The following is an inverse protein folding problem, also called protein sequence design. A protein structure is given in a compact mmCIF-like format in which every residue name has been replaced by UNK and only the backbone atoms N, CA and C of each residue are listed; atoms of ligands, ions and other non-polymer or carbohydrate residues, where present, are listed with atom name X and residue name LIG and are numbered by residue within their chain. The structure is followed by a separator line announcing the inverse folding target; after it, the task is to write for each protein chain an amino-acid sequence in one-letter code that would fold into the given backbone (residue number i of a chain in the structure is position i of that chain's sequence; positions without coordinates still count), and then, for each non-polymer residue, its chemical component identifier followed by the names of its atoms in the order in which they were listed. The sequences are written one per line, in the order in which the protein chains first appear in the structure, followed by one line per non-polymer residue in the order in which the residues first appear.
data_IF_091596097096
#
_entry.id   IF_091596097096
#
_cell.length_a   1.000
_cell.length_b   1.000
_cell.length_c   1.000
_cell.angle_alpha   90.00
_cell.angle_beta   90.00
_cell.angle_gamma   90.00
#
_symmetry.space_group_name_H-M   'P 1'
#
loop_
_entity.id
_entity.type
_entity.pdbx_description
1 polymer ?
#
# COMPACT_ATOMS: atom_id res chain seq x y z
N UNK A 1 -16.43 7.80 -5.87
CA UNK A 1 -15.29 6.90 -6.82
C UNK A 1 -14.07 6.84 -6.22
N UNK A 2 -14.09 5.54 -6.25
CA UNK A 2 -12.32 4.76 -5.57
C UNK A 2 -11.04 5.20 -6.09
N UNK A 3 -11.13 5.90 -7.14
CA UNK A 3 -10.32 6.48 -8.21
C UNK A 3 -10.27 8.21 -7.48
N UNK A 4 -10.78 8.36 -6.46
CA UNK A 4 -10.53 9.76 -6.25
C UNK A 4 -10.13 9.42 -4.75
N UNK A 5 -9.22 10.28 -3.91
CA UNK A 5 -9.09 11.05 -2.35
C UNK A 5 -9.24 12.63 -1.94
N UNK A 6 -9.38 12.48 -1.25
CA UNK A 6 -9.46 13.67 -0.43
C UNK A 6 -8.63 14.04 1.11
N UNK A 7 -8.56 15.13 1.38
CA UNK A 7 -7.56 15.52 2.70
C UNK A 7 -8.05 14.30 3.88
N UNK A 8 -9.31 14.74 3.57
CA UNK A 8 -10.01 13.97 5.01
C UNK A 8 -9.85 12.53 5.00
N UNK A 9 -10.18 12.07 3.66
CA UNK A 9 -9.90 10.88 4.16
C UNK A 9 -8.00 10.36 4.59
N UNK A 10 -7.46 11.13 4.12
CA UNK A 10 -6.04 10.54 4.66
C UNK A 10 -5.90 11.08 6.11
N UNK A 11 -6.99 12.15 6.51
CA UNK A 11 -6.40 12.37 7.76
C UNK A 11 -7.41 11.25 9.09
N UNK A 12 -8.16 10.87 8.47
CA UNK A 12 -8.73 9.75 9.27
C UNK A 12 -7.76 8.22 9.36
N UNK A 13 -6.99 7.89 8.50
CA UNK A 13 -6.24 6.98 8.49
C UNK A 13 -5.27 7.41 8.93
N UNK A 14 -4.21 8.67 9.19
CA UNK A 14 -3.84 9.18 9.90
C UNK A 14 -3.61 8.97 11.24
N UNK A 15 -5.07 9.44 11.66
CA UNK A 15 -5.92 9.42 12.89
C UNK A 15 -6.11 8.23 13.93
N UNK A 16 -6.31 7.40 12.61
CA UNK A 16 -6.69 5.87 12.74
C UNK A 16 -5.49 5.16 13.27
N UNK A 17 -3.92 5.52 12.44
CA UNK A 17 -2.60 5.25 13.04
C UNK A 17 -2.29 5.35 14.51
N UNK A 18 -2.60 6.94 14.93
CA UNK A 18 -2.38 8.08 15.72
C UNK A 18 -2.68 7.12 16.91
N UNK A 19 -4.29 6.85 17.03
CA UNK A 19 -5.24 6.14 18.18
C UNK A 19 -4.81 5.34 18.78
N UNK A 20 -4.33 3.82 17.47
CA UNK A 20 -4.07 2.54 17.46
C UNK A 20 -2.80 2.60 18.35
N UNK A 21 -1.59 3.65 17.83
CA UNK A 21 -0.87 3.35 18.37
C UNK A 21 0.30 2.27 17.94
N UNK A 22 -0.08 1.77 16.77
CA UNK A 22 0.00 0.10 16.47
C UNK A 22 0.41 0.22 15.08
N UNK A 23 0.65 -1.20 14.66
CA UNK A 23 1.31 -1.52 13.02
C UNK A 23 0.10 -1.68 12.62
N UNK A 24 -0.12 -1.53 11.63
CA UNK A 24 -1.64 -2.13 10.37
C UNK A 24 -1.15 -2.99 9.40
N UNK A 25 -1.97 -4.13 9.17
CA UNK A 25 -1.65 -4.86 7.94
C UNK A 25 -2.32 -4.27 6.85
N UNK A 26 -2.93 -3.00 6.40
CA UNK A 26 -3.49 -2.33 5.56
C UNK A 26 -3.16 -0.94 5.49
N UNK A 27 -2.41 -0.42 6.09
CA UNK A 27 -1.69 0.87 5.86
C UNK A 27 0.13 0.59 6.04
N UNK A 28 0.72 1.01 5.18
CA UNK A 28 1.94 0.99 5.21
C UNK A 28 2.66 3.00 5.33
N UNK A 29 3.44 3.20 6.45
CA UNK A 29 4.22 4.45 6.11
C UNK A 29 5.96 4.31 6.05
N UNK A 30 5.95 5.25 5.11
CA UNK A 30 7.34 5.75 4.66
C UNK A 30 7.58 7.10 5.01
N UNK A 31 8.99 7.46 5.45
CA UNK A 31 9.36 8.73 5.24
C UNK A 31 10.01 9.19 4.15
N UNK A 32 10.33 8.00 3.58
CA UNK A 32 10.87 8.18 1.87
C UNK A 32 10.71 7.06 0.55
N UNK A 33 10.44 7.40 -0.15
CA UNK A 33 9.85 6.90 -1.40
C UNK A 33 10.86 5.39 -1.37
N UNK A 34 10.54 4.10 -1.99
CA UNK A 34 10.37 2.89 -2.12
C UNK A 34 10.60 2.77 -3.34
N UNK A 35 11.76 2.15 -3.64
CA UNK A 35 11.71 1.62 -5.52
C UNK A 35 10.73 0.29 -5.45
N UNK A 36 10.71 0.31 -6.85
CA UNK A 36 9.58 -0.33 -7.33
C UNK A 36 9.44 -2.04 -7.28
N UNK A 37 10.16 -2.88 -6.73
CA UNK A 37 10.29 -3.78 -5.84
C UNK A 37 9.22 -4.05 -4.49
N UNK A 38 10.17 -2.62 -3.81
CA UNK A 38 9.43 -2.78 -2.73
C UNK A 38 7.57 -2.31 -2.59
N UNK A 39 7.77 -0.87 -3.58
CA UNK A 39 6.10 -1.03 -3.95
C UNK A 39 5.10 -1.89 -4.49
N UNK A 40 5.93 -2.85 -5.22
CA UNK A 40 5.25 -3.92 -5.62
C UNK A 40 4.84 -4.89 -4.28
N UNK A 41 5.61 -5.07 -3.87
CA UNK A 41 5.81 -6.31 -2.72
C UNK A 41 4.35 -5.96 -1.75
N UNK A 42 4.65 -4.30 -1.43
CA UNK A 42 3.86 -3.46 -0.46
C UNK A 42 2.31 -3.58 -0.63
N UNK A 43 2.06 -3.49 -2.47
CA UNK A 43 0.61 -3.58 -2.96
C UNK A 43 0.31 -4.79 -2.59
N UNK A 44 1.18 -5.75 -3.51
CA UNK A 44 0.34 -7.06 -3.27
C UNK A 44 0.36 -7.76 -1.75
N UNK A 45 0.78 -7.28 -0.74
CA UNK A 45 0.95 -7.27 0.58
C UNK A 45 -0.63 -6.93 1.47
N UNK A 46 -0.75 -5.82 0.98
CA UNK A 46 -1.69 -4.81 1.27
C UNK A 46 -3.17 -5.28 0.89
N UNK A 47 -3.22 -5.59 -0.63
CA UNK A 47 -4.70 -6.01 -1.06
C UNK A 47 -4.85 -7.28 -0.63
N UNK A 48 -3.93 -8.23 0.11
CA UNK A 48 -4.54 -9.59 0.52
C UNK A 48 -4.65 -9.17 1.56
N UNK A 49 -4.35 -8.83 2.45
CA UNK A 49 -4.42 -8.37 4.00
C UNK A 49 -5.44 -7.74 4.16
N UNK A 50 -6.51 -6.63 3.54
CA UNK A 50 -7.43 -5.80 3.16
C UNK A 50 -8.58 -7.33 3.02
N UNK A 51 -8.76 -7.81 1.93
CA UNK A 51 -9.38 -9.15 1.91
C UNK A 51 -9.33 -9.78 3.12
N UNK A 52 -8.30 -10.27 3.60
CA UNK A 52 -8.50 -10.86 4.91
C UNK A 52 -9.08 -10.27 6.21
N UNK A 53 -8.53 -9.05 6.20
CA UNK A 53 -9.31 -8.41 7.15
C UNK A 53 -10.77 -7.76 7.03
N UNK A 54 -11.20 -7.94 5.59
CA UNK A 54 -12.26 -7.13 5.90
C UNK A 54 -12.39 -5.99 5.34
N UNK A 55 -11.04 -4.80 4.76
CA UNK A 55 -11.47 -3.87 4.83
C UNK A 55 -11.84 -3.60 2.71
N UNK A 56 -12.32 -2.88 2.69
CA UNK A 56 -12.48 -2.23 0.94
C UNK A 56 -11.29 -1.38 0.01
N UNK A 57 -10.17 -0.94 0.95
CA UNK A 57 -8.51 -0.93 0.26
C UNK A 57 -8.01 -0.54 1.76
N UNK A 58 -6.59 -0.09 1.09
CA UNK A 58 -5.63 0.49 1.93
C UNK A 58 -4.65 1.30 1.44
N UNK A 59 -3.58 2.02 2.28
CA UNK A 59 -2.97 2.90 2.19
C UNK A 59 -1.39 2.70 2.08
N UNK A 60 -0.30 3.24 1.20
CA UNK A 60 0.80 3.39 1.73
C UNK A 60 0.99 5.19 1.69
N UNK A 61 1.65 5.51 2.46
CA UNK A 61 1.90 7.39 3.03
C UNK A 61 3.44 7.03 2.74
N UNK A 62 3.97 8.29 1.66
CA UNK A 62 5.11 8.54 2.29
C UNK A 62 5.64 10.03 2.69
N UNK A 63 6.05 10.41 3.17
CA UNK A 63 6.24 11.16 3.94
C UNK A 63 5.70 11.35 5.21
N UNK A 64 5.62 10.40 6.13
CA UNK A 64 4.95 10.15 7.20
C UNK A 64 6.18 9.35 8.25
N UNK A 65 6.72 9.52 9.50
CA UNK A 65 7.61 8.74 9.97
C UNK A 65 7.04 7.47 10.76
N UNK A 66 7.58 6.49 10.88
CA UNK A 66 6.76 5.80 11.10
C UNK A 66 7.04 5.18 12.62
N UNK A 67 6.61 5.14 13.41
CA UNK A 67 5.79 5.06 14.84
C UNK A 67 5.53 5.88 15.68
N UNK A 68 6.02 7.27 15.18
CA UNK A 68 5.25 7.76 15.61
C UNK A 68 4.46 9.26 14.72
N UNK A 69 4.04 8.43 13.69
CA UNK A 69 3.01 8.89 12.87
C UNK A 69 3.27 10.20 12.63
N UNK A 70 4.42 10.96 12.00
CA UNK A 70 4.52 12.48 11.82
C UNK A 70 4.73 12.79 10.80
N UNK A 71 3.75 13.94 10.22
CA UNK A 71 4.04 14.04 8.73
C UNK A 71 5.49 14.87 8.58
N UNK A 72 6.02 14.46 7.59
CA UNK A 72 7.52 15.09 7.88
C UNK A 72 7.63 15.51 6.28
N UNK A 73 6.78 14.99 5.27
CA UNK A 73 6.41 16.17 4.06
C UNK A 73 7.44 14.69 3.01
N UNK A 74 7.06 15.15 1.91
CA UNK A 74 8.18 14.56 0.68
C UNK A 74 7.87 15.56 -0.43
N UNK A 75 8.67 15.64 -1.00
CA UNK A 75 9.40 16.13 -2.61
C UNK A 75 8.91 15.44 -3.82
N UNK A 76 9.15 14.15 -3.72
CA UNK A 76 9.02 12.87 -4.64
C UNK A 76 7.33 12.53 -5.11
N UNK A 77 7.36 12.41 -6.23
CA UNK A 77 6.42 12.54 -6.86
C UNK A 77 6.40 11.03 -7.61
N UNK A 78 4.95 10.10 -7.89
CA UNK A 78 4.88 9.31 -8.53
C UNK A 78 5.18 9.26 -9.86
N UNK A 79 4.70 10.50 -10.13
CA UNK A 79 4.46 10.55 -11.56
C UNK A 79 5.80 11.36 -12.09
N UNK A 80 7.00 11.53 -11.45
CA UNK A 80 8.27 11.24 -11.61
C UNK A 80 9.10 9.88 -11.44
N UNK A 81 8.39 9.17 -11.36
CA UNK A 81 8.91 7.81 -10.84
C UNK A 81 9.29 6.74 -11.81
N UNK A 82 10.09 6.29 -12.47
CA UNK A 82 10.64 5.37 -13.40
C UNK A 82 11.50 4.78 -13.02
N UNK A 83 10.65 3.38 -13.47
CA UNK A 83 11.88 1.94 -12.73
C UNK A 83 12.89 2.22 -14.07
N UNK A 84 13.70 1.25 -13.42
CA UNK A 84 15.04 1.13 -14.61
C UNK A 84 14.53 0.36 -15.96
N UNK A 85 15.51 1.12 -16.77
CA UNK A 85 14.71 1.35 -18.50
C UNK A 85 13.55 2.30 -19.07
N UNK A 86 12.91 2.94 -17.67
CA UNK A 86 12.69 4.53 -17.58
C UNK A 86 10.85 4.15 -18.26
N UNK A 87 10.62 3.07 -17.61
CA UNK A 87 9.28 2.65 -18.20
C UNK A 87 8.68 3.74 -16.55
N UNK A 88 7.75 3.98 -17.15
CA UNK A 88 6.75 4.46 -15.59
C UNK A 88 6.63 3.38 -14.34
N UNK A 89 6.37 3.93 -13.70
CA UNK A 89 6.45 2.94 -11.96
C UNK A 89 4.91 2.31 -12.35
N UNK A 90 4.06 2.76 -12.73
CA UNK A 90 2.36 3.09 -12.58
C UNK A 90 2.05 1.76 -13.56
N UNK A 91 2.74 2.00 -14.79
CA UNK A 91 2.23 0.52 -16.12
C UNK A 91 3.23 -0.62 -15.53
N UNK A 92 4.61 -0.30 -15.35
CA UNK A 92 5.25 -1.28 -14.94
C UNK A 92 4.62 -2.20 -13.26
N UNK A 93 4.16 -1.66 -12.87
CA UNK A 93 3.62 -2.35 -11.85
C UNK A 93 2.11 -2.70 -11.83
N UNK A 94 1.18 -2.61 -12.86
CA UNK A 94 0.30 -2.73 -13.62
C UNK A 94 0.65 -4.49 -14.57
N UNK A 95 1.75 -4.22 -15.05
CA UNK A 95 2.32 -5.62 -15.83
C UNK A 95 3.10 -6.65 -14.73
N UNK A 96 3.59 -6.46 -13.27
CA UNK A 96 4.08 -7.27 -12.88
C UNK A 96 3.26 -7.51 -11.43
N UNK A 97 1.68 -7.07 -11.34
CA UNK A 97 0.82 -7.48 -10.21
C UNK A 97 -0.01 -8.40 -10.84
N UNK A 98 -0.33 -9.17 -10.46
CA UNK A 98 -1.58 -10.41 -11.07
C UNK A 98 -2.37 -10.92 -10.11
N UNK A 99 -3.11 -11.94 -10.35
CA UNK A 99 -4.41 -10.66 -11.23
C UNK A 99 -4.32 -9.32 -11.47
N UNK A 100 -4.91 -8.67 -11.89
CA UNK A 100 -5.12 -7.42 -12.28
C UNK A 100 -5.98 -6.82 -10.91
N UNK A 101 -5.04 -5.48 -10.41
CA UNK A 101 -5.85 -5.41 -8.83
C UNK A 101 -5.59 -3.56 -9.36
N UNK A 102 -6.76 -2.89 -8.99
CA UNK A 102 -6.62 -0.93 -8.83
C UNK A 102 -6.28 -0.95 -7.62
N UNK A 103 -5.12 0.14 -8.42
CA UNK A 103 -4.64 1.09 -7.07
C UNK A 103 -4.08 2.74 -8.39
N UNK A 104 -3.87 3.13 -7.13
CA UNK A 104 -4.43 4.72 -7.07
C UNK A 104 -3.30 5.42 -6.73
N UNK A 105 -2.17 6.33 -7.61
CA UNK A 105 -0.99 7.09 -7.13
C UNK A 105 -2.00 8.86 -6.57
N UNK A 106 -1.36 9.26 -6.11
CA UNK A 106 -1.88 10.57 -5.51
C UNK A 106 -0.33 11.24 -4.94
N UNK A 107 -0.36 12.47 -5.79
CA UNK A 107 0.93 13.24 -6.01
C UNK A 107 0.44 14.52 -4.79
N UNK A 108 1.29 15.33 -3.99
CA UNK A 108 0.93 16.58 -3.12
C UNK A 108 -0.02 16.55 -2.86
N UNK A 109 -0.34 15.51 -2.18
CA UNK A 109 -1.81 15.51 -0.81
C UNK A 109 -1.11 16.21 0.24
N UNK A 110 -1.97 17.37 0.65
CA UNK A 110 -1.80 18.36 1.71
C UNK A 110 -2.23 18.37 3.01
N UNK A 111 -1.26 17.47 4.23
CA UNK A 111 -1.63 17.04 5.23
C UNK A 111 -0.84 17.94 5.91
N UNK A 112 -1.51 18.59 7.18
CA UNK A 112 -0.62 19.45 8.36
C UNK A 112 0.70 20.54 7.58
N UNK A 113 -0.17 21.11 6.62
CA UNK A 113 0.65 22.46 5.97
C UNK A 113 2.22 21.65 5.32
N UNK A 114 1.87 19.92 5.42
CA UNK A 114 3.11 19.14 4.22
C UNK A 114 2.28 18.42 3.13
N UNK A 115 3.21 18.12 1.88
CA UNK A 115 2.89 17.75 1.08
C UNK A 115 3.41 16.05 0.88
N UNK A 116 2.28 15.12 1.30
CA UNK A 116 2.47 13.95 1.16
C UNK A 116 2.43 12.95 -0.18
N UNK A 117 2.64 12.00 -0.74
CA UNK A 117 2.48 10.50 -1.73
C UNK A 117 1.99 10.15 -1.42
N UNK A 118 0.43 9.34 -1.54
CA UNK A 118 -0.80 8.35 -1.22
C UNK A 118 -0.37 7.42 -2.24
N UNK A 119 -0.24 5.95 -2.21
CA UNK A 119 -1.05 5.21 -2.38
C UNK A 119 -2.06 4.36 -2.12
N UNK A 120 -3.53 4.59 -2.86
CA UNK A 120 -4.65 3.58 -2.20
C UNK A 120 -4.68 2.70 -3.35
N UNK A 121 -4.93 1.88 -2.68
CA UNK A 121 -5.12 -0.16 -3.01
C UNK A 121 -6.46 -0.74 -2.61
N UNK A 122 -7.15 -1.33 -3.82
CA UNK A 122 -8.07 -1.96 -3.44
C UNK A 122 -7.70 -3.42 -2.78
N UNK A 123 -9.08 -3.79 -2.32
CA UNK A 123 -8.46 -5.07 -1.71
C UNK A 123 -8.91 -6.21 -3.01
N UNK A 124 -7.82 -7.17 -2.68
CA UNK A 124 -8.06 -8.48 -3.73
C UNK A 124 -9.67 -9.16 -3.30
N UNK A 125 -9.69 -9.46 -4.48
CA UNK A 125 -11.16 -10.23 -4.06
C UNK A 125 -11.95 -11.78 -4.55
N UNK A 126 -11.08 -12.30 -5.84
CA UNK A 126 -11.56 -13.44 -6.17
C UNK A 126 -10.38 -14.30 -6.13
N UNK A 127 -9.08 -13.58 -6.06
CA UNK A 127 -7.55 -14.30 -5.97
C UNK A 127 -6.93 -13.20 -5.45
N UNK A 128 -5.96 -13.89 -4.33
CA UNK A 128 -4.97 -13.28 -4.08
C UNK A 128 -3.61 -12.66 -5.08
N UNK A 129 -3.24 -11.27 -4.41
CA UNK A 129 -2.82 -10.65 -5.63
C UNK A 129 -1.14 -11.09 -5.79
N UNK A 130 -0.72 -11.38 -6.32
CA UNK A 130 0.72 -11.50 -6.98
C UNK A 130 1.73 -10.43 -7.41
N UNK A 131 3.20 -10.25 -7.12
CA UNK A 131 3.63 -9.27 -7.51
C UNK A 131 5.12 -10.43 -7.86
N UNK A 132 5.41 -9.93 -9.15
CA UNK A 132 6.40 -11.04 -9.97
C UNK A 132 6.26 -12.39 -9.65
N UNK A 133 5.13 -12.85 -9.74
CA UNK A 133 4.42 -14.13 -9.46
C UNK A 133 4.64 -15.26 -7.89
N UNK A 134 5.02 -14.09 -7.03
CA UNK A 134 5.20 -14.38 -5.54
C UNK A 134 3.97 -13.62 -4.62
N UNK A 135 3.27 -14.42 -4.12
CA UNK A 135 2.50 -13.54 -3.45
C UNK A 135 2.54 -13.51 -1.90
N UNK A 136 2.35 -12.09 -1.89
CA UNK A 136 2.86 -11.55 -0.13
C UNK A 136 2.01 -11.02 0.21
N UNK A 137 1.90 -11.15 2.02
CA UNK A 137 0.93 -10.90 3.24
C UNK A 137 1.51 -9.78 4.22
N UNK A 138 1.21 -9.29 4.90
CA UNK A 138 1.93 -8.16 5.89
C UNK A 138 1.18 -9.07 7.30
N UNK A 139 2.88 -9.46 7.81
CA UNK A 139 2.40 -9.95 9.44
C UNK A 139 3.30 -8.75 9.89
N UNK A 140 2.56 -8.23 10.66
CA UNK A 140 2.27 -6.75 11.77
C UNK A 140 2.56 -5.92 10.26
N UNK A 141 4.18 -4.83 10.43
CA UNK A 141 4.50 -3.94 9.60
C UNK A 141 4.89 -4.56 8.58
N UNK A 142 5.46 -5.82 8.23
CA UNK A 142 6.37 -6.78 7.18
C UNK A 142 5.85 -7.13 6.59
N UNK A 143 5.95 -6.84 5.38
CA UNK A 143 6.12 -8.10 3.65
C UNK A 143 6.56 -9.18 3.68
N UNK A 144 5.77 -10.37 4.24
CA UNK A 144 6.37 -11.83 4.11
C UNK A 144 5.51 -12.46 2.91
N UNK A 145 6.10 -13.56 2.34
CA UNK A 145 5.84 -14.68 1.25
C UNK A 145 4.54 -15.37 1.92
N UNK A 146 3.64 -15.39 1.42
CA UNK A 146 2.16 -15.99 2.09
C UNK A 146 2.63 -17.42 1.96
N UNK A 147 3.64 -17.92 1.12
CA UNK A 147 3.97 -19.61 1.29
C UNK A 147 4.57 -19.86 2.56
N UNK A 148 4.98 -18.71 3.11
CA UNK A 148 5.89 -18.78 4.32
C UNK A 148 4.74 -19.01 5.76
N UNK A 149 3.51 -19.00 5.50
CA UNK A 149 2.56 -18.71 6.43
C UNK A 149 1.52 -19.43 6.34
N UNK A 150 1.70 -20.75 6.70
CA UNK A 150 0.58 -21.86 5.94
C UNK A 150 -0.64 -21.26 6.40
N UNK A 151 -1.00 -21.46 7.77
CA UNK A 151 -2.30 -20.79 8.76
C UNK A 151 -3.04 -19.54 7.94
N UNK A 152 -1.98 -18.52 7.78
CA UNK A 152 -2.71 -17.15 7.14
C UNK A 152 -2.72 -17.62 5.57
N UNK A 153 -1.98 -18.24 4.82
CA UNK A 153 -2.60 -18.51 3.71
C UNK A 153 -3.98 -19.30 3.86
N UNK A 154 -3.92 -20.11 4.62
CA UNK A 154 -5.78 -20.77 4.50
C UNK A 154 -6.72 -19.91 4.94
N UNK A 155 -6.44 -18.95 5.89
CA UNK A 155 -7.64 -18.22 6.25
C UNK A 155 -7.54 -17.32 4.81
N UNK A 156 -7.01 -16.65 4.28
CA UNK A 156 -7.05 -15.64 3.09
C UNK A 156 -7.24 -16.71 1.68
N UNK A 157 -7.20 -17.79 1.58
CA UNK A 157 -7.80 -18.85 0.27
C UNK A 157 -9.22 -19.18 0.64
N UNK A 158 -9.80 -19.11 1.80
CA UNK A 158 -11.35 -19.48 2.70
C UNK A 158 -11.79 -18.18 2.09
N UNK A 159 -11.74 -16.83 2.04
CA UNK A 159 -12.27 -15.24 1.62
C UNK A 159 -12.31 -15.42 -0.21
N UNK A 160 -11.58 -16.37 -0.70
CA UNK A 160 -11.47 -15.39 -2.16
C UNK A 160 -12.65 -16.52 -2.80
#
# INVERSE_FOLDING_TARGET
MVNNINTDEIKKVLDYLRIKDNECTWIEVKEEQINEDKLGETISAIANSCLLEGKECGYILIGVKDKVWEVVGTSKKFSNFHVKGGQDVELYLKTMLTPEINFYFFDEISIENKNISVVKIESASHTPIAYKKETYIRIGSNNKKLKEFSETAKKLWIKV
#
